data_IF_355283208529
#
_entry.id   IF_355283208529
#
_cell.length_a   1.000
_cell.length_b   1.000
_cell.length_c   1.000
_cell.angle_alpha   90.00
_cell.angle_beta   90.00
_cell.angle_gamma   90.00
#
_symmetry.space_group_name_H-M   'P 1'
#
loop_
_entity.id
_entity.type
_entity.pdbx_description
1 polymer ?
#
# COMPACT_ATOMS: atom_id res chain seq x y z
N UNK A 1 15.15 4.79 19.50
CA UNK A 1 14.83 3.95 18.57
C UNK A 1 15.30 2.81 18.80
N UNK A 2 15.08 1.45 18.56
CA UNK A 2 15.81 0.32 18.25
C UNK A 2 14.93 -0.77 17.21
N UNK A 3 16.49 -1.03 16.56
CA UNK A 3 16.08 -1.87 14.93
C UNK A 3 16.90 -2.67 15.60
N UNK A 4 16.49 -4.35 14.51
CA UNK A 4 17.00 -5.43 14.32
C UNK A 4 16.98 -6.14 13.27
N UNK A 5 17.84 -6.64 12.54
CA UNK A 5 17.12 -6.98 11.37
C UNK A 5 18.46 -8.84 11.48
N UNK A 6 17.72 -9.60 10.62
CA UNK A 6 18.49 -10.95 10.32
C UNK A 6 18.15 -11.75 8.81
N UNK A 7 18.99 -11.60 8.30
CA UNK A 7 19.12 -12.07 6.88
C UNK A 7 19.82 -13.49 6.47
N UNK A 8 19.23 -14.62 6.13
CA UNK A 8 20.01 -15.58 5.15
C UNK A 8 19.51 -15.80 3.71
N UNK A 9 21.07 -16.22 3.12
CA UNK A 9 21.02 -15.93 1.65
C UNK A 9 21.57 -17.56 1.54
N UNK A 10 21.16 -18.43 0.80
CA UNK A 10 21.50 -20.08 0.02
C UNK A 10 21.68 -19.48 -1.47
N UNK A 11 22.66 -20.05 -2.32
CA UNK A 11 22.46 -20.58 -3.41
C UNK A 11 21.95 -21.86 -3.62
N UNK A 12 20.66 -22.14 -4.24
CA UNK A 12 19.81 -23.36 -3.97
C UNK A 12 20.06 -24.43 -5.36
N UNK A 13 20.70 -23.39 -6.78
CA UNK A 13 21.59 -24.34 -7.92
C UNK A 13 22.24 -23.22 -8.20
N UNK A 14 22.46 -23.30 -9.58
CA UNK A 14 23.79 -22.37 -10.15
C UNK A 14 22.93 -21.20 -10.28
N UNK A 15 23.75 -20.10 -9.90
CA UNK A 15 22.82 -18.82 -10.35
C UNK A 15 21.57 -18.51 -9.96
N UNK A 16 21.02 -19.80 -9.19
CA UNK A 16 19.89 -19.17 -8.12
C UNK A 16 19.71 -19.21 -6.59
N UNK A 17 19.49 -17.78 -6.15
CA UNK A 17 19.75 -17.52 -4.49
C UNK A 17 18.61 -17.26 -3.92
N UNK A 18 18.25 -17.58 -2.90
CA UNK A 18 17.15 -17.64 -2.08
C UNK A 18 17.85 -16.51 -1.07
N UNK A 19 17.18 -15.43 -0.42
CA UNK A 19 17.22 -14.85 0.71
C UNK A 19 16.35 -14.69 1.64
N UNK A 20 16.12 -15.43 3.06
CA UNK A 20 15.11 -14.86 3.73
C UNK A 20 15.67 -14.14 4.41
N UNK A 21 14.53 -12.82 5.30
CA UNK A 21 14.93 -11.32 5.70
C UNK A 21 13.84 -11.60 6.79
N UNK A 22 14.65 -10.96 8.18
CA UNK A 22 13.22 -10.30 8.87
C UNK A 22 13.74 -9.20 9.58
N UNK A 23 13.08 -7.98 9.28
CA UNK A 23 13.56 -6.91 9.63
C UNK A 23 12.57 -6.45 10.75
N UNK A 24 12.51 -5.43 12.05
CA UNK A 24 12.36 -5.04 12.82
C UNK A 24 12.63 -3.87 13.37
N UNK A 25 11.95 -2.64 13.66
CA UNK A 25 11.86 -1.45 14.70
C UNK A 25 11.16 -1.70 15.47
N UNK A 26 11.42 -0.67 16.23
CA UNK A 26 10.53 -0.07 17.67
C UNK A 26 11.06 1.04 18.79
N UNK A 27 10.11 2.10 17.89
CA UNK A 27 10.06 3.28 19.08
C UNK A 27 9.56 3.70 19.78
N UNK A 28 9.83 4.31 21.09
CA UNK A 28 9.53 4.66 22.72
C UNK A 28 9.87 5.72 22.59
N UNK A 29 8.50 5.99 23.54
CA UNK A 29 9.23 7.61 23.92
C UNK A 29 9.48 8.77 22.96
N UNK A 30 8.46 8.07 21.78
CA UNK A 30 8.48 9.81 20.75
C UNK A 30 7.58 10.53 21.16
N UNK A 31 7.94 11.83 20.47
CA UNK A 31 7.29 13.40 20.45
C UNK A 31 5.95 13.40 20.14
N UNK A 32 5.02 13.53 20.58
CA UNK A 32 3.50 13.71 19.63
C UNK A 32 2.80 15.13 20.59
N UNK A 33 2.25 15.92 19.68
CA UNK A 33 0.86 16.53 20.27
C UNK A 33 -0.16 16.27 20.95
N UNK A 34 -0.81 16.59 21.85
CA UNK A 34 -2.15 15.79 22.89
C UNK A 34 -2.58 17.44 22.79
N UNK A 35 -4.18 17.60 22.70
CA UNK A 35 -5.02 18.56 23.25
C UNK A 35 -4.36 18.45 24.79
N UNK A 36 -4.02 19.48 25.23
CA UNK A 36 -3.72 19.52 27.18
C UNK A 36 -4.83 20.61 27.57
N UNK A 37 -5.87 20.85 26.95
CA UNK A 37 -7.18 21.76 27.74
C UNK A 37 -8.24 21.66 27.10
N UNK A 38 -8.49 20.46 26.23
CA UNK A 38 -9.83 19.74 25.87
C UNK A 38 -10.70 19.29 27.63
N UNK A 39 -12.24 20.16 27.21
CA UNK A 39 -13.22 20.07 28.42
C UNK A 39 -13.64 18.65 28.37
N UNK A 40 -13.60 18.45 29.89
CA UNK A 40 -14.31 17.05 30.14
C UNK A 40 -15.44 17.05 29.56
N UNK A 41 -15.76 15.36 28.24
CA UNK A 41 -16.91 15.31 28.08
C UNK A 41 -18.19 15.62 28.42
N UNK A 42 -19.52 15.74 28.07
CA UNK A 42 -20.16 16.33 28.67
C UNK A 42 -20.89 17.73 28.23
N UNK A 43 -22.38 18.22 28.56
CA UNK A 43 -23.06 19.17 28.11
C UNK A 43 -22.94 20.53 28.45
N UNK A 44 -23.54 21.63 27.64
CA UNK A 44 -23.12 22.99 27.56
C UNK A 44 -21.87 23.17 27.49
N UNK A 45 -21.41 24.66 27.11
CA UNK A 45 -20.36 24.88 26.50
C UNK A 45 -19.19 24.46 27.13
N UNK A 46 -18.17 24.07 26.25
CA UNK A 46 -16.67 23.76 26.39
C UNK A 46 -15.97 24.32 27.12
N UNK A 47 -16.06 25.72 26.59
CA UNK A 47 -15.36 26.75 27.07
C UNK A 47 -15.17 27.06 28.57
N UNK A 48 -16.68 26.87 29.20
CA UNK A 48 -17.08 26.74 30.58
C UNK A 48 -16.29 25.62 31.18
N UNK A 49 -16.08 24.71 30.65
CA UNK A 49 -15.63 23.25 31.47
C UNK A 49 -14.07 23.08 31.36
N UNK A 50 -13.42 23.79 30.31
CA UNK A 50 -11.72 23.19 30.43
C UNK A 50 -11.36 23.61 31.58
N UNK A 51 -9.85 22.56 31.73
CA UNK A 51 -9.46 22.92 32.86
C UNK A 51 -8.75 24.63 32.82
N UNK A 52 -8.24 24.32 31.95
CA UNK A 52 -7.27 26.24 32.29
C UNK A 52 -8.31 27.15 31.52
N UNK A 53 -9.13 27.94 32.52
CA UNK A 53 -10.22 28.61 31.87
C UNK A 53 -9.48 30.29 31.60
N UNK A 54 -10.18 30.38 30.34
CA UNK A 54 -9.34 32.13 29.49
C UNK A 54 -8.33 31.93 28.91
N UNK A 55 -7.16 30.55 28.62
CA UNK A 55 -6.64 30.13 27.94
C UNK A 55 -6.79 29.74 25.93
N UNK A 56 -7.91 29.45 25.81
CA UNK A 56 -9.08 28.50 25.13
C UNK A 56 -7.81 26.97 24.57
N UNK A 57 -8.22 26.39 23.83
CA UNK A 57 -7.50 25.08 23.70
C UNK A 57 -5.87 25.61 23.43
N UNK A 58 -5.49 24.45 24.01
CA UNK A 58 -3.45 24.45 23.19
C UNK A 58 -3.25 22.65 23.19
N UNK A 59 -2.07 22.77 22.59
CA UNK A 59 -1.67 21.74 22.62
C UNK A 59 -0.11 21.35 23.14
N UNK A 60 0.27 20.09 23.66
CA UNK A 60 1.46 20.26 24.72
C UNK A 60 2.37 19.03 24.01
N UNK A 61 3.14 19.46 23.82
CA UNK A 61 4.30 17.92 23.23
C UNK A 61 4.61 17.13 24.18
N UNK A 62 3.88 15.21 24.30
CA UNK A 62 4.46 14.37 25.25
C UNK A 62 5.30 13.39 24.69
N UNK A 63 6.43 13.17 24.95
CA UNK A 63 7.33 11.97 24.46
C UNK A 63 6.67 10.82 25.03
N UNK A 64 5.44 10.48 24.41
CA UNK A 64 4.58 9.20 25.09
C UNK A 64 4.18 8.24 23.99
N UNK A 65 4.44 8.85 22.59
CA UNK A 65 4.08 8.18 21.61
C UNK A 65 4.84 6.62 21.24
N UNK A 66 4.88 5.76 20.76
CA UNK A 66 5.31 4.45 20.65
C UNK A 66 5.08 4.02 18.66
N UNK A 67 5.81 3.58 18.32
CA UNK A 67 5.87 2.66 17.03
C UNK A 67 6.67 1.00 16.87
N UNK A 68 6.12 0.50 16.48
CA UNK A 68 6.77 -1.19 16.14
C UNK A 68 5.94 -1.52 14.80
N UNK A 69 7.38 -1.85 13.83
CA UNK A 69 7.44 -2.36 12.45
C UNK A 69 7.81 -3.83 12.84
N UNK A 70 7.18 -5.08 12.68
CA UNK A 70 7.67 -6.55 11.98
C UNK A 70 7.67 -6.50 10.85
N UNK A 71 8.36 -7.25 9.69
CA UNK A 71 8.50 -7.77 8.54
C UNK A 71 9.55 -8.81 8.39
N UNK A 72 8.64 -9.53 7.14
CA UNK A 72 9.68 -10.71 7.01
C UNK A 72 9.75 -10.41 5.35
N UNK A 73 10.81 -10.93 5.13
CA UNK A 73 11.26 -10.90 3.53
C UNK A 73 11.33 -12.08 3.08
N UNK A 74 11.53 -12.61 1.46
CA UNK A 74 11.50 -13.29 1.04
C UNK A 74 12.25 -12.92 -0.75
N UNK A 75 13.65 -12.98 -0.84
CA UNK A 75 13.87 -12.65 -2.16
C UNK A 75 14.31 -13.79 -2.64
N UNK A 76 14.02 -14.46 -4.13
CA UNK A 76 14.25 -15.19 -4.92
C UNK A 76 15.06 -14.44 -6.12
N UNK A 77 15.88 -14.97 -6.26
CA UNK A 77 16.90 -14.22 -7.50
C UNK A 77 17.53 -15.38 -8.81
N UNK A 78 17.38 -15.35 -9.95
CA UNK A 78 18.18 -15.94 -11.20
C UNK A 78 19.00 -14.98 -11.62
N UNK A 79 20.14 -15.12 -11.88
CA UNK A 79 21.38 -14.26 -12.30
C UNK A 79 22.09 -15.47 -13.23
N UNK A 80 22.72 -14.93 -14.12
CA UNK A 80 23.78 -15.68 -15.32
C UNK A 80 22.92 -16.67 -15.97
N UNK A 81 21.42 -16.67 -16.34
CA UNK A 81 21.10 -17.83 -17.31
C UNK A 81 20.80 -17.53 -18.84
N UNK A 82 21.11 -18.32 -19.30
CA UNK A 82 21.11 -17.94 -20.97
C UNK A 82 19.96 -17.46 -21.56
N UNK A 83 18.85 -18.27 -20.84
CA UNK A 83 17.41 -18.06 -21.36
C UNK A 83 16.24 -16.90 -20.69
N UNK A 84 16.66 -17.16 -19.01
CA UNK A 84 16.10 -16.44 -18.08
C UNK A 84 16.18 -16.15 -16.84
N UNK A 85 16.19 -14.48 -16.75
CA UNK A 85 16.54 -13.87 -15.28
C UNK A 85 15.92 -13.27 -14.42
N UNK A 86 15.66 -13.65 -13.49
CA UNK A 86 14.52 -13.05 -12.60
C UNK A 86 14.56 -12.54 -11.32
N UNK A 87 13.98 -11.44 -10.88
CA UNK A 87 14.19 -11.03 -9.05
C UNK A 87 12.70 -11.25 -8.97
N UNK A 88 12.44 -11.61 -7.62
CA UNK A 88 10.97 -11.70 -7.14
C UNK A 88 11.23 -11.72 -5.52
N UNK A 89 10.68 -10.72 -5.35
CA UNK A 89 10.57 -9.75 -3.90
C UNK A 89 9.18 -10.27 -2.90
N UNK A 90 9.22 -10.53 -1.86
CA UNK A 90 7.78 -10.68 -1.31
C UNK A 90 8.19 -10.20 0.18
N UNK A 91 7.34 -9.51 0.81
CA UNK A 91 7.39 -8.80 2.32
C UNK A 91 5.91 -9.27 2.62
N UNK A 92 5.83 -9.93 3.48
CA UNK A 92 5.22 -9.34 5.04
C UNK A 92 5.42 -8.54 6.19
N UNK A 93 4.49 -7.72 6.44
CA UNK A 93 4.72 -7.15 7.23
C UNK A 93 3.77 -6.51 8.48
N UNK A 94 3.46 -6.23 9.46
CA UNK A 94 2.86 -5.63 10.58
C UNK A 94 3.84 -4.41 11.26
N UNK A 95 2.86 -2.84 11.25
CA UNK A 95 3.43 -1.85 11.54
C UNK A 95 2.27 -1.08 12.31
N UNK A 96 2.40 -0.73 13.63
CA UNK A 96 1.42 -0.46 14.76
C UNK A 96 2.36 0.91 14.80
N UNK A 97 1.32 2.09 15.23
CA UNK A 97 1.91 3.40 15.59
C UNK A 97 0.89 3.73 16.63
N UNK A 98 1.76 4.73 17.29
CA UNK A 98 -0.03 5.75 17.81
C UNK A 98 -0.16 6.81 17.05
N UNK A 99 0.97 7.31 15.96
CA UNK A 99 0.84 8.16 15.23
C UNK A 99 1.75 7.93 14.28
N UNK A 100 1.46 7.92 12.79
CA UNK A 100 2.01 7.89 11.43
C UNK A 100 3.11 8.73 10.52
N UNK A 101 3.01 9.83 11.75
CA UNK A 101 3.67 11.43 11.01
C UNK A 101 4.11 11.54 12.45
N UNK A 102 5.15 12.72 12.44
CA UNK A 102 5.88 13.63 13.61
C UNK A 102 4.38 14.78 13.36
N UNK A 103 4.60 15.28 14.41
CA UNK A 103 3.34 16.32 14.41
C UNK A 103 2.03 15.75 14.24
N UNK A 104 1.73 14.58 13.63
CA UNK A 104 0.15 14.09 13.47
C UNK A 104 -0.78 14.62 14.45
N UNK A 105 -2.32 14.93 13.37
CA UNK A 105 -3.56 15.48 14.43
C UNK A 105 -3.13 14.83 15.89
N UNK A 106 -4.37 15.10 17.01
CA UNK A 106 -4.18 14.74 18.32
C UNK A 106 -4.99 13.65 18.30
N UNK A 107 -4.55 12.75 19.24
CA UNK A 107 -5.77 11.49 19.54
C UNK A 107 -7.05 11.59 19.85
N UNK A 108 -8.01 10.95 19.36
CA UNK A 108 -9.72 10.56 19.61
C UNK A 108 -9.48 11.42 20.96
N UNK A 109 -8.92 10.83 21.92
CA UNK A 109 -9.13 11.33 23.51
C UNK A 109 -7.30 11.31 24.22
N UNK A 110 -7.29 12.59 24.77
CA UNK A 110 -6.04 12.63 25.20
C UNK A 110 -5.39 12.49 26.44
N UNK A 111 -6.72 11.68 27.43
CA UNK A 111 -6.46 11.34 28.69
C UNK A 111 -6.48 9.62 28.41
N UNK A 112 -7.08 9.17 27.45
CA UNK A 112 -7.09 7.47 26.91
C UNK A 112 -5.99 7.27 25.76
N UNK A 113 -5.21 7.97 25.41
CA UNK A 113 -4.22 8.09 23.98
C UNK A 113 -3.77 7.17 23.54
N UNK A 114 -3.58 5.99 24.15
CA UNK A 114 -3.40 4.45 24.14
C UNK A 114 -4.58 3.57 23.39
N UNK A 115 -5.68 3.99 23.53
CA UNK A 115 -6.66 3.90 22.64
C UNK A 115 -6.40 4.25 20.93
N UNK A 116 -5.74 4.43 20.55
CA UNK A 116 -5.12 5.09 19.45
C UNK A 116 -4.45 4.28 18.84
N UNK A 117 -3.55 3.57 19.73
CA UNK A 117 -2.56 2.69 18.96
C UNK A 117 -3.28 1.72 18.08
N UNK A 118 -3.32 2.00 16.88
CA UNK A 118 -3.60 1.11 15.51
C UNK A 118 -2.76 1.12 14.58
N UNK A 119 -2.94 0.52 13.06
CA UNK A 119 -2.21 -0.07 12.00
C UNK A 119 -1.54 1.60 11.40
N UNK A 120 -0.15 1.42 11.27
CA UNK A 120 -0.07 2.76 10.85
C UNK A 120 0.15 2.75 9.35
N UNK A 121 -0.79 4.32 8.94
CA UNK A 121 -1.15 4.41 7.78
C UNK A 121 -0.64 3.98 6.17
N UNK A 122 0.68 3.74 6.70
CA UNK A 122 1.22 3.36 5.58
C UNK A 122 1.83 1.69 5.20
N UNK A 123 1.34 1.30 6.68
CA UNK A 123 1.07 -0.02 6.42
C UNK A 123 0.57 -1.10 5.64
N UNK A 124 1.00 -2.09 4.79
CA UNK A 124 0.78 -3.08 4.00
C UNK A 124 1.32 -4.59 4.25
N UNK A 125 0.16 -5.46 4.45
CA UNK A 125 0.28 -6.65 4.86
C UNK A 125 1.42 -7.41 4.12
N UNK A 126 0.58 -7.01 2.85
CA UNK A 126 1.39 -8.01 1.44
C UNK A 126 1.81 -7.49 0.56
N UNK A 127 3.51 -7.18 0.01
CA UNK A 127 4.00 -6.52 -0.73
C UNK A 127 4.57 -7.61 -1.96
N UNK A 128 4.32 -7.41 -3.10
CA UNK A 128 5.15 -8.87 -4.10
C UNK A 128 5.32 -7.75 -5.14
N UNK A 129 6.41 -7.70 -6.10
CA UNK A 129 7.55 -7.93 -6.89
C UNK A 129 7.80 -8.34 -7.47
N UNK A 130 8.00 -8.60 -8.44
CA UNK A 130 8.46 -9.60 -9.49
C UNK A 130 8.78 -9.35 -10.67
N UNK A 131 10.25 -8.91 -10.82
CA UNK A 131 11.00 -9.03 -12.67
C UNK A 131 11.62 -9.41 -13.19
N UNK A 132 11.15 -9.94 -14.26
CA UNK A 132 12.10 -11.04 -14.98
C UNK A 132 11.93 -10.48 -16.97
N UNK A 133 13.09 -11.56 -17.29
CA UNK A 133 13.36 -11.21 -18.85
C UNK A 133 13.68 -12.66 -19.02
N UNK A 134 12.93 -13.31 -20.14
CA UNK A 134 13.27 -14.33 -20.71
C UNK A 134 13.31 -14.11 -22.53
N UNK A 135 14.54 -14.99 -22.87
CA UNK A 135 14.55 -15.39 -24.58
C UNK A 135 13.59 -16.27 -25.13
N UNK A 136 12.82 -16.21 -25.83
CA UNK A 136 11.79 -16.86 -26.29
C UNK A 136 13.22 -18.33 -26.95
N UNK A 137 12.20 -19.26 -26.99
CA UNK A 137 12.83 -20.62 -27.45
C UNK A 137 12.63 -20.63 -28.81
N UNK A 138 12.47 -19.75 -29.56
CA UNK A 138 12.04 -20.12 -31.26
C UNK A 138 13.25 -19.64 -32.18
N UNK A 139 13.02 -20.03 -33.11
CA UNK A 139 14.34 -19.81 -34.69
C UNK A 139 15.66 -20.08 -34.38
N UNK A 140 16.51 -19.45 -35.68
CA UNK A 140 17.79 -20.40 -35.85
C UNK A 140 18.64 -20.96 -34.57
N UNK A 141 19.02 -21.95 -34.03
CA UNK A 141 19.76 -22.34 -33.17
C UNK A 141 19.27 -22.65 -31.57
N UNK A 142 17.72 -22.02 -32.29
CA UNK A 142 16.69 -22.89 -30.23
C UNK A 142 16.42 -23.87 -30.50
N UNK A 143 15.78 -23.96 -29.26
CA UNK A 143 14.92 -25.39 -29.09
C UNK A 143 13.68 -25.81 -30.21
N UNK A 144 12.92 -24.92 -30.27
CA UNK A 144 11.82 -24.80 -31.64
C UNK A 144 12.12 -23.70 -32.88
N UNK A 145 12.06 -24.49 -33.54
CA UNK A 145 11.99 -23.94 -35.10
C UNK A 145 13.30 -23.89 -35.62
N UNK A 146 14.20 -24.63 -34.90
CA UNK A 146 16.07 -24.39 -34.88
C UNK A 146 16.52 -24.37 -36.43
N UNK A 147 15.73 -25.21 -37.35
CA UNK A 147 16.09 -24.98 -38.49
C UNK A 147 15.65 -24.27 -39.44
N UNK A 148 14.23 -24.01 -39.14
CA UNK A 148 13.86 -22.38 -39.98
C UNK A 148 15.62 -21.46 -40.38
N UNK A 149 15.29 -21.15 -41.54
CA UNK A 149 16.54 -20.32 -42.74
C UNK A 149 15.56 -19.35 -43.31
N UNK A 150 16.54 -17.94 -43.51
CA UNK A 150 16.24 -17.43 -44.12
C UNK A 150 15.40 -16.02 -43.82
N UNK A 151 14.28 -15.90 -44.41
CA UNK A 151 13.50 -15.02 -43.76
C UNK A 151 12.11 -15.30 -42.71
N UNK A 152 11.98 -16.60 -42.81
CA UNK A 152 11.18 -17.24 -42.07
C UNK A 152 11.85 -17.32 -40.54
N UNK A 153 13.47 -17.41 -40.58
CA UNK A 153 13.97 -17.53 -39.59
C UNK A 153 13.98 -16.61 -38.65
N UNK A 154 14.17 -15.44 -39.19
CA UNK A 154 14.14 -14.00 -38.73
C UNK A 154 13.15 -13.67 -38.09
N UNK A 155 11.96 -13.78 -38.29
CA UNK A 155 10.57 -13.68 -38.22
C UNK A 155 10.39 -14.33 -36.89
N UNK A 156 10.68 -15.61 -36.68
CA UNK A 156 10.81 -16.63 -35.68
C UNK A 156 11.50 -16.69 -34.54
N UNK A 157 12.69 -15.68 -34.50
CA UNK A 157 14.08 -15.81 -33.60
C UNK A 157 14.19 -14.78 -33.21
N UNK A 158 14.99 -14.61 -31.80
CA UNK A 158 15.32 -13.62 -31.47
C UNK A 158 13.97 -12.24 -30.36
N UNK A 159 12.97 -13.20 -30.18
CA UNK A 159 12.06 -12.47 -29.37
C UNK A 159 12.57 -12.30 -28.02
N UNK A 160 12.09 -11.32 -27.17
CA UNK A 160 12.48 -11.38 -25.50
C UNK A 160 11.18 -10.64 -25.15
N UNK A 161 10.82 -11.44 -23.91
CA UNK A 161 9.80 -10.79 -22.93
C UNK A 161 10.33 -10.18 -21.50
N UNK A 162 9.70 -8.95 -21.21
CA UNK A 162 10.14 -8.30 -20.41
C UNK A 162 8.69 -8.63 -19.21
N UNK A 163 8.97 -8.72 -18.13
CA UNK A 163 7.77 -8.39 -17.29
C UNK A 163 8.11 -7.76 -15.90
N UNK A 164 7.11 -6.83 -15.60
CA UNK A 164 7.14 -6.50 -14.30
C UNK A 164 6.10 -6.28 -13.39
N UNK A 165 5.56 -7.17 -12.15
CA UNK A 165 4.32 -7.72 -11.72
C UNK A 165 4.94 -6.98 -10.44
N UNK A 166 3.44 -6.02 -9.93
CA UNK A 166 3.35 -5.34 -8.73
C UNK A 166 2.33 -5.56 -7.76
N UNK A 167 2.21 -5.85 -6.80
CA UNK A 167 0.95 -6.32 -5.65
C UNK A 167 1.19 -5.78 -4.53
N UNK A 168 0.32 -5.34 -4.12
CA UNK A 168 0.09 -5.13 -2.64
C UNK A 168 -1.61 -5.09 -2.18
N UNK A 169 -1.38 -5.25 -0.78
CA UNK A 169 -2.71 -5.57 0.37
C UNK A 169 -2.96 -3.91 0.30
N UNK A 170 -4.15 -3.58 0.61
CA UNK A 170 -4.69 -2.08 0.85
C UNK A 170 -3.98 -1.60 2.01
N UNK A 171 -3.96 -0.33 1.84
CA UNK A 171 -3.37 0.18 3.40
C UNK A 171 -4.75 0.80 3.79
N UNK A 172 -4.82 0.81 5.69
CA UNK A 172 -5.60 1.07 6.64
C UNK A 172 -6.81 2.58 6.37
N UNK A 173 -7.67 2.15 6.61
CA UNK A 173 -8.19 3.60 6.42
C UNK A 173 -8.97 4.06 7.88
N UNK A 174 -8.45 5.45 8.03
CA UNK A 174 -8.93 6.29 9.35
C UNK A 174 -9.97 6.74 9.01
N UNK A 175 -10.86 6.20 9.87
CA UNK A 175 -12.59 6.90 9.59
C UNK A 175 -12.60 7.98 10.73
N UNK A 176 -13.18 9.13 10.63
CA UNK A 176 -13.78 9.57 11.37
C UNK A 176 -15.29 10.15 11.23
N UNK A 177 -15.68 10.98 12.24
CA UNK A 177 -17.18 11.73 12.07
C UNK A 177 -16.65 13.28 12.03
N UNK A 178 -17.72 13.78 11.19
CA UNK A 178 -17.54 15.37 11.13
C UNK A 178 -17.83 16.75 12.13
N UNK A 179 -18.19 15.90 12.95
CA UNK A 179 -18.74 17.02 14.30
C UNK A 179 -18.15 16.71 15.61
N UNK A 180 -17.81 17.35 16.68
CA UNK A 180 -17.41 17.35 17.98
C UNK A 180 -18.90 16.71 18.81
N UNK A 181 -18.77 15.92 18.93
CA UNK A 181 -19.54 14.44 19.71
C UNK A 181 -19.41 14.36 21.11
N UNK A 182 -18.48 14.16 21.26
CA UNK A 182 -18.06 14.29 22.70
C UNK A 182 -18.18 15.41 23.80
N UNK A 183 -18.20 16.81 22.99
CA UNK A 183 -18.68 17.82 23.38
C UNK A 183 -17.17 18.57 23.92
N UNK A 184 -16.00 18.23 23.31
CA UNK A 184 -14.80 18.46 24.21
C UNK A 184 -14.11 20.14 23.80
N UNK A 185 -14.73 20.80 22.63
CA UNK A 185 -14.19 21.48 22.58
C UNK A 185 -13.08 21.21 21.60
N UNK A 186 -12.78 20.14 20.80
CA UNK A 186 -11.80 19.30 20.06
C UNK A 186 -11.12 20.65 19.08
N UNK A 187 -10.13 20.51 18.75
CA UNK A 187 -9.52 21.52 17.74
C UNK A 187 -9.33 21.04 16.12
N UNK A 188 -9.28 19.14 16.25
CA UNK A 188 -8.56 18.53 14.94
C UNK A 188 -10.11 17.59 14.58
N UNK A 189 -11.57 17.10 15.17
CA UNK A 189 -12.79 16.43 14.76
C UNK A 189 -12.05 15.53 14.30
N UNK A 190 -11.05 14.44 15.09
CA UNK A 190 -10.58 13.35 15.20
C UNK A 190 -11.12 12.19 15.62
N UNK A 191 -12.69 12.49 15.83
CA UNK A 191 -13.38 11.62 16.81
C UNK A 191 -14.16 10.20 15.62
N UNK A 192 -13.95 9.24 16.21
CA UNK A 192 -14.70 8.07 15.06
C UNK A 192 -16.04 7.54 15.65
N UNK A 193 -16.59 7.42 14.71
CA UNK A 193 -17.90 6.36 14.61
C UNK A 193 -17.91 5.50 15.56
N UNK A 194 -18.44 4.72 15.96
CA UNK A 194 -18.87 3.55 16.48
C UNK A 194 -19.26 2.59 15.24
N UNK A 195 -18.63 1.40 15.42
CA UNK A 195 -18.56 -0.11 14.53
C UNK A 195 -19.70 -0.87 15.65
N UNK A 196 -21.01 -1.02 15.05
CA UNK A 196 -21.93 -1.10 15.59
C UNK A 196 -22.38 -2.85 14.51
N UNK A 197 -21.46 -2.98 13.47
CA UNK A 197 -22.08 -4.10 12.66
C UNK A 197 -20.65 -4.67 11.76
N UNK A 198 -20.81 -5.38 10.76
CA UNK A 198 -20.01 -5.97 10.21
C UNK A 198 -19.48 -5.07 9.17
N UNK A 199 -18.75 -4.71 8.66
CA UNK A 199 -17.56 -4.21 7.87
C UNK A 199 -17.89 -4.43 6.26
N UNK A 200 -17.37 -5.79 6.19
CA UNK A 200 -18.11 -6.54 5.11
C UNK A 200 -18.44 -7.85 5.97
N UNK A 201 -20.51 -7.63 5.63
CA UNK A 201 -20.83 -8.85 5.83
C UNK A 201 -20.82 -10.45 5.15
N UNK A 202 -21.28 -10.93 5.61
CA UNK A 202 -21.25 -12.18 4.34
C UNK A 202 -21.80 -12.10 3.38
N UNK A 203 -21.67 -12.49 1.74
CA UNK A 203 -22.18 -12.23 0.64
C UNK A 203 -22.48 -10.65 0.44
N UNK A 204 -21.60 -9.39 1.11
CA UNK A 204 -21.48 -8.37 0.69
C UNK A 204 -21.51 -8.20 -0.51
N UNK A 205 -21.60 -7.22 -1.86
CA UNK A 205 -20.79 -7.19 -3.05
C UNK A 205 -20.11 -6.08 -2.92
N UNK A 206 -18.64 -5.64 -2.68
CA UNK A 206 -17.62 -4.58 -2.74
C UNK A 206 -18.05 -3.92 -3.88
N UNK A 207 -18.39 -2.47 -4.20
CA UNK A 207 -18.62 -1.68 -5.17
C UNK A 207 -17.92 -0.38 -5.09
N UNK A 208 -17.25 0.24 -6.46
CA UNK A 208 -16.94 1.30 -5.52
C UNK A 208 -17.91 2.64 -5.46
N UNK A 209 -19.44 1.98 -5.78
CA UNK A 209 -20.67 3.14 -5.13
C UNK A 209 -20.82 2.99 -3.60
N UNK A 210 -20.16 1.56 -3.19
CA UNK A 210 -20.86 0.92 -1.61
C UNK A 210 -19.12 -0.09 -1.59
N UNK A 211 -18.37 0.41 -0.78
CA UNK A 211 -17.15 -0.04 -0.56
C UNK A 211 -17.05 -0.65 0.64
N UNK A 212 -17.65 -0.39 1.25
CA UNK A 212 -17.91 -1.25 2.92
C UNK A 212 -19.56 -1.10 3.31
N UNK A 213 -19.72 -1.81 4.10
CA UNK A 213 -21.28 -1.80 4.43
C UNK A 213 -21.70 -0.41 5.75
N UNK A 214 -21.97 0.38 4.91
CA UNK A 214 -21.78 2.00 5.81
C UNK A 214 -22.80 1.61 6.61
N UNK A 215 -23.91 1.00 6.85
CA UNK A 215 -24.72 1.19 7.82
C UNK A 215 -24.13 0.35 9.04
N UNK A 216 -23.21 -0.39 8.94
CA UNK A 216 -21.76 -0.80 10.21
C UNK A 216 -21.65 0.34 11.25
N UNK A 217 -21.79 1.69 10.46
CA UNK A 217 -21.22 2.27 11.29
C UNK A 217 -22.01 3.72 11.95
N UNK A 218 -22.26 3.72 13.31
CA UNK A 218 -22.87 4.60 14.27
C UNK A 218 -22.81 6.03 14.32
N UNK A 219 -23.55 7.16 14.79
CA UNK A 219 -22.40 7.98 15.34
C UNK A 219 -22.50 7.92 16.98
N UNK A 220 -21.65 7.93 17.97
CA UNK A 220 -21.90 7.50 19.22
C UNK A 220 -22.58 8.05 19.85
N UNK A 221 -22.79 7.99 20.86
CA UNK A 221 -23.87 8.50 22.04
C UNK A 221 -23.18 9.72 22.43
N UNK A 222 -24.19 10.95 22.36
CA UNK A 222 -23.83 12.23 22.62
C UNK A 222 -22.96 12.20 24.07
N UNK A 223 -22.32 12.95 23.90
CA UNK A 223 -20.96 13.21 24.61
C UNK A 223 -19.84 12.10 25.06
N UNK A 224 -19.87 10.93 23.79
CA UNK A 224 -19.11 10.05 24.19
C UNK A 224 -18.42 9.94 22.56
N UNK A 225 -17.26 9.58 22.91
CA UNK A 225 -16.15 9.22 21.93
C UNK A 225 -16.97 7.54 21.15
N UNK A 226 -16.13 7.52 19.48
CA UNK A 226 -16.59 6.30 18.86
C UNK A 226 -15.42 5.24 19.70
N UNK A 227 -15.98 3.68 19.41
CA UNK A 227 -15.35 2.75 19.72
C UNK A 227 -14.75 1.77 18.65
N UNK A 228 -14.65 2.57 17.78
CA UNK A 228 -13.94 1.96 16.31
C UNK A 228 -12.23 2.54 16.69
N UNK A 229 -11.64 1.63 16.53
CA UNK A 229 -9.90 1.71 16.23
C UNK A 229 -9.76 2.57 15.54
N UNK A 230 -8.41 3.00 15.72
CA UNK A 230 -7.37 3.62 14.31
C UNK A 230 -7.30 2.90 13.50
N UNK A 231 -7.49 3.08 11.87
CA UNK A 231 -7.11 2.42 10.82
C UNK A 231 -6.88 0.86 11.04
N UNK A 232 -8.54 0.82 11.78
CA UNK A 232 -8.76 -0.72 11.49
C UNK A 232 -9.63 -1.50 10.35
N UNK A 233 -9.79 -0.62 9.42
CA UNK A 233 -10.61 -0.90 8.28
C UNK A 233 -9.48 -1.11 6.89
N UNK A 234 -9.26 -2.03 6.37
CA UNK A 234 -8.41 -2.28 5.40
C UNK A 234 -9.18 -1.86 3.28
N UNK A 235 -8.54 -0.39 3.30
CA UNK A 235 -9.31 0.04 1.67
C UNK A 235 -8.79 -1.14 0.38
N UNK A 236 -8.85 -0.76 -0.70
CA UNK A 236 -8.78 -1.68 -1.95
C UNK A 236 -7.23 -1.57 -1.36
N UNK A 237 -6.71 -2.94 -2.19
CA UNK A 237 -5.25 -3.57 -2.91
C UNK A 237 -4.87 -2.92 -4.23
N UNK A 238 -3.65 -2.88 -4.27
CA UNK A 238 -2.99 -2.52 -6.01
C UNK A 238 -2.55 -4.12 -6.70
N UNK A 239 -2.84 -3.62 -7.74
CA UNK A 239 -2.31 -4.74 -8.43
C UNK A 239 -1.47 -3.87 -10.14
N UNK A 240 -0.59 -4.16 -10.55
CA UNK A 240 -0.10 -3.76 -11.95
C UNK A 240 0.58 -5.01 -12.68
N UNK A 241 0.54 -5.20 -13.63
CA UNK A 241 1.50 -5.87 -14.84
C UNK A 241 1.39 -5.14 -15.94
N UNK A 242 3.19 -4.97 -15.99
CA UNK A 242 3.47 -4.38 -17.17
C UNK A 242 4.23 -5.31 -18.24
N UNK A 243 4.12 -5.33 -19.44
CA UNK A 243 4.71 -6.31 -20.23
C UNK A 243 5.50 -5.92 -21.43
N UNK A 244 6.51 -6.56 -21.75
CA UNK A 244 7.34 -5.51 -23.21
C UNK A 244 8.01 -7.09 -23.40
N UNK A 245 7.57 -6.93 -24.76
CA UNK A 245 8.10 -7.64 -26.10
C UNK A 245 8.85 -7.24 -27.50
N UNK A 246 9.88 -7.62 -27.44
CA UNK A 246 10.76 -7.25 -27.57
C UNK A 246 11.40 -8.57 -28.42
N UNK A 247 11.75 -7.73 -30.10
CA UNK A 247 12.35 -8.31 -31.35
C UNK A 247 13.18 -7.80 -31.89
N UNK A 248 14.43 -8.80 -32.00
CA UNK A 248 16.14 -8.42 -32.70
C UNK A 248 15.72 -9.14 -33.89
N UNK A 249 15.67 -7.34 -34.84
CA UNK A 249 16.11 -8.20 -36.44
C UNK A 249 17.36 -8.02 -36.56
N UNK A 250 18.40 -9.05 -37.15
CA UNK A 250 19.70 -9.04 -37.19
C UNK A 250 19.88 -8.73 -38.85
N UNK A 251 21.01 -7.85 -38.65
CA UNK A 251 20.76 -7.01 -40.11
C UNK A 251 22.74 -7.08 -40.70
N UNK A 252 22.85 -8.45 -40.58
CA UNK A 252 24.48 -8.73 -40.74
C UNK A 252 24.95 -9.46 -39.33
N UNK A 253 26.17 -9.06 -39.08
CA UNK A 253 27.00 -9.70 -38.03
C UNK A 253 26.99 -8.48 -36.35
N UNK A 254 26.98 -7.69 -36.88
CA UNK A 254 27.11 -6.60 -35.74
C UNK A 254 26.26 -5.95 -35.70
N UNK A 255 25.24 -5.11 -36.40
CA UNK A 255 24.02 -4.32 -36.62
C UNK A 255 22.83 -5.01 -36.55
N UNK A 256 21.81 -4.89 -35.73
CA UNK A 256 20.32 -4.74 -35.58
C UNK A 256 19.67 -3.82 -35.25
N UNK A 257 18.07 -4.36 -35.79
CA UNK A 257 17.19 -3.54 -35.38
C UNK A 257 16.08 -4.24 -34.30
N UNK A 258 16.11 -3.49 -33.62
CA UNK A 258 15.29 -3.85 -32.62
C UNK A 258 13.45 -3.32 -32.20
N UNK A 259 12.34 -4.04 -32.08
CA UNK A 259 11.43 -3.37 -32.20
C UNK A 259 11.14 -3.87 -30.64
N UNK A 260 10.42 -2.76 -29.88
CA UNK A 260 9.45 -3.00 -28.55
C UNK A 260 7.93 -2.40 -28.81
N UNK A 261 7.39 -3.31 -28.01
CA UNK A 261 6.19 -3.25 -27.76
C UNK A 261 5.90 -3.17 -26.39
N UNK A 262 5.63 -2.36 -25.81
CA UNK A 262 5.41 -1.97 -24.02
C UNK A 262 3.91 -1.81 -23.78
N UNK A 263 3.51 -2.80 -22.75
CA UNK A 263 2.21 -2.37 -21.90
C UNK A 263 2.24 -2.35 -20.94
N UNK A 264 2.09 -1.18 -20.61
CA UNK A 264 1.68 -1.09 -19.01
C UNK A 264 0.32 -0.93 -18.53
N UNK A 265 0.20 -1.44 -17.44
CA UNK A 265 -1.04 -2.51 -17.17
C UNK A 265 -1.95 -3.08 -18.09
N UNK A 266 -1.06 -4.44 -18.48
CA UNK A 266 -1.36 -5.04 -19.40
C UNK A 266 -2.79 -5.77 -19.89
N UNK A 267 -3.41 -6.01 -18.55
CA UNK A 267 -4.28 -6.40 -18.06
C UNK A 267 -5.56 -5.24 -18.01
N UNK A 268 -5.31 -4.30 -18.11
CA UNK A 268 -6.13 -3.45 -17.93
C UNK A 268 -7.11 -3.35 -16.31
N UNK A 269 -6.16 -3.82 -15.23
CA UNK A 269 -7.12 -3.99 -14.28
C UNK A 269 -7.18 -2.31 -13.50
N UNK A 270 -8.17 -2.33 -12.75
CA UNK A 270 -8.89 -0.96 -12.24
C UNK A 270 -8.24 -0.83 -10.97
N UNK A 271 -7.22 -0.31 -10.46
CA UNK A 271 -6.68 0.40 -9.25
C UNK A 271 -7.41 0.93 -8.20
N UNK A 272 -8.55 0.69 -7.80
CA UNK A 272 -9.00 1.65 -6.83
C UNK A 272 -8.80 2.73 -5.49
N UNK A 273 -8.75 3.96 -5.88
CA UNK A 273 -9.03 4.80 -4.82
C UNK A 273 -9.17 4.45 -3.61
N UNK A 274 -9.05 5.01 -2.56
CA UNK A 274 -9.60 4.97 -0.91
C UNK A 274 -10.74 5.35 -0.93
N UNK A 275 -11.86 4.71 -0.55
CA UNK A 275 -13.16 5.48 -0.03
C UNK A 275 -13.43 6.08 0.62
N UNK A 276 -14.44 7.38 0.43
CA UNK A 276 -14.65 8.52 1.70
C UNK A 276 -14.82 7.52 2.78
N UNK A 277 -14.11 7.93 3.98
CA UNK A 277 -14.29 7.52 5.51
C UNK A 277 -14.77 8.65 6.37
N UNK A 278 -15.26 9.83 6.24
CA UNK A 278 -16.27 10.45 7.13
C UNK A 278 -17.57 10.63 7.12
N UNK A 279 -17.91 9.64 8.37
CA UNK A 279 -19.24 9.61 8.35
C UNK A 279 -19.92 11.17 8.86
N UNK A 280 -21.23 10.74 7.62
CA UNK A 280 -21.74 12.12 7.49
C UNK A 280 -21.56 12.77 6.22
N UNK A 281 -20.05 12.34 5.59
CA UNK A 281 -20.59 13.15 4.33
C UNK A 281 -21.07 12.47 3.50
N UNK A 282 -21.52 13.07 2.02
CA UNK A 282 -22.14 12.56 1.15
C UNK A 282 -21.32 11.39 0.24
N UNK A 283 -19.47 11.23 0.43
CA UNK A 283 -18.98 10.13 -0.01
C UNK A 283 -18.74 8.91 0.39
N UNK A 284 -19.52 8.95 2.01
CA UNK A 284 -18.69 8.23 3.06
C UNK A 284 -18.96 6.65 2.47
N UNK A 285 -17.83 5.66 2.16
CA UNK A 285 -17.98 4.40 1.71
C UNK A 285 -18.01 4.52 0.16
N UNK A 286 -17.26 5.19 -0.45
CA UNK A 286 -17.82 5.66 -1.92
C UNK A 286 -16.36 6.44 -2.45
N UNK A 287 -16.26 5.41 -3.65
CA UNK A 287 -14.56 5.31 -3.64
C UNK A 287 -15.31 6.67 -5.31
N UNK A 288 -14.10 7.58 -5.55
CA UNK A 288 -14.38 8.56 -6.50
C UNK A 288 -13.31 8.68 -7.91
N UNK A 289 -12.34 7.78 -7.82
CA UNK A 289 -10.49 7.62 -8.64
C UNK A 289 -10.47 6.55 -8.14
N UNK A 290 -9.49 6.06 -9.22
CA UNK A 290 -8.51 4.95 -9.51
C UNK A 290 -7.14 5.72 -8.93
N UNK A 291 -5.85 4.68 -8.81
CA UNK A 291 -4.35 5.31 -8.23
C UNK A 291 -3.79 5.12 -9.27
N UNK A 292 -3.84 4.42 -10.75
CA UNK A 292 -3.13 3.68 -11.46
C UNK A 292 -3.97 4.42 -12.61
N UNK A 293 -2.85 4.65 -13.94
CA UNK A 293 -3.71 4.58 -15.35
C UNK A 293 -4.17 3.50 -15.61
N UNK A 294 -5.02 3.85 -16.90
CA UNK A 294 -5.91 2.77 -17.82
C UNK A 294 -4.25 1.97 -18.55
N UNK A 295 -4.55 0.98 -19.17
CA UNK A 295 -3.61 -0.02 -20.10
C UNK A 295 -2.92 1.02 -21.25
N UNK A 296 -1.70 1.18 -21.02
CA UNK A 296 -1.06 2.52 -21.76
C UNK A 296 -0.47 1.05 -22.95
N UNK A 297 -0.01 1.20 -24.28
CA UNK A 297 0.46 0.54 -24.91
C UNK A 297 1.50 1.48 -25.57
N UNK A 298 2.96 1.30 -25.83
CA UNK A 298 4.14 2.01 -26.43
C UNK A 298 4.62 0.91 -27.46
N UNK A 299 5.14 1.88 -28.20
CA UNK A 299 5.96 0.80 -29.71
C UNK A 299 7.37 1.82 -30.06
N UNK A 300 8.04 0.75 -29.97
CA UNK A 300 10.19 1.66 -30.05
C UNK A 300 10.34 0.96 -31.07
N UNK A 301 11.14 1.40 -31.97
CA UNK A 301 12.01 1.42 -32.73
C UNK A 301 13.54 1.73 -32.77
N UNK A 302 14.42 0.48 -32.57
CA UNK A 302 15.86 1.47 -32.60
C UNK A 302 17.00 0.67 -33.52
N UNK A 303 17.74 1.59 -34.11
CA UNK A 303 18.75 0.51 -34.87
C UNK A 303 20.27 0.51 -33.85
N UNK A 304 20.89 -0.46 -33.74
CA UNK A 304 22.16 -1.01 -32.98
C UNK A 304 23.26 -1.05 -34.23
N UNK A 305 24.01 -0.35 -34.47
CA UNK A 305 25.00 -0.11 -34.98
C UNK A 305 26.55 -1.15 -34.29
#
# INVERSE_FOLDING_TARGET
MQQWNMHVQRELSQGLVLEVGYVASKGTHLSSFFNANDAPRGPGDPELRRPFKNVGGFSEDRSVATSSYQGATVKLEKRLSSNLTFITNYAYSKSLDLCSSFGCGSVQDSENYKADIGYSEFHSRHIFSMGYVTALPFGPGKRYLGNLRGVGGQIVGGWQINGIISARSGRPLNFQINKDNANTGQRSFNQRPDLTGEVYPSGFNTTPEKWFNTAAFALPAQYTYGNLGRNAVIGPGLQSWDFGIFKNFRLGEVSHIQFRAELFNAFNHTNFGNPGTTLGNPDFGIIGYTTTNSREIQFGLKYIF
#
